data_IF_448555469168
#
_entry.id   IF_448555469168
#
_cell.length_a   1.000
_cell.length_b   1.000
_cell.length_c   1.000
_cell.angle_alpha   90.00
_cell.angle_beta   90.00
_cell.angle_gamma   90.00
#
_symmetry.space_group_name_H-M   'P 1'
#
loop_
_entity.id
_entity.type
_entity.pdbx_description
1 polymer ?
#
# COMPACT_ATOMS: atom_id res chain seq x y z
N UNK A 1 -32.63 7.25 6.91
CA UNK A 1 -31.50 6.11 6.55
C UNK A 1 -29.80 7.37 6.68
N UNK A 2 -28.51 6.45 7.47
CA UNK A 2 -27.57 6.83 7.82
C UNK A 2 -26.75 6.87 6.88
N UNK A 3 -26.24 7.66 6.13
CA UNK A 3 -25.35 7.91 4.65
C UNK A 3 -23.82 6.75 4.70
N UNK A 4 -23.25 6.22 4.17
CA UNK A 4 -22.59 5.16 3.91
C UNK A 4 -21.27 6.06 4.56
N UNK A 5 -20.69 4.83 5.32
CA UNK A 5 -19.01 5.85 5.78
C UNK A 5 -18.28 5.92 4.47
N UNK A 6 -17.10 6.76 4.55
CA UNK A 6 -16.39 6.81 3.54
C UNK A 6 -14.92 6.07 3.74
N UNK A 7 -14.53 5.36 3.01
CA UNK A 7 -13.38 4.54 3.88
C UNK A 7 -12.07 5.23 2.61
N UNK A 8 -11.03 5.64 3.73
CA UNK A 8 -9.88 6.32 3.12
C UNK A 8 -9.05 5.27 3.91
N UNK A 9 -8.38 4.22 2.55
CA UNK A 9 -6.88 3.66 2.94
C UNK A 9 -5.43 4.75 2.37
N UNK A 10 -4.80 5.16 3.74
CA UNK A 10 -3.80 6.05 3.63
C UNK A 10 -2.39 5.15 3.29
N UNK A 11 -2.04 5.25 1.97
CA UNK A 11 -1.22 4.80 1.35
C UNK A 11 -0.67 5.62 0.03
N UNK A 12 1.01 5.43 -0.37
CA UNK A 12 1.35 6.23 -1.71
C UNK A 12 0.08 6.29 -2.48
N UNK A 13 -0.70 5.09 -3.02
CA UNK A 13 -1.81 5.07 -3.70
C UNK A 13 -3.01 5.31 -2.68
N UNK A 14 -3.31 6.79 -2.32
CA UNK A 14 -4.81 6.72 -1.51
C UNK A 14 -5.92 6.23 -2.11
N UNK A 15 -6.47 5.39 -1.31
CA UNK A 15 -7.48 4.94 -1.94
C UNK A 15 -8.83 5.23 -1.21
N UNK A 16 -10.05 5.75 -1.85
CA UNK A 16 -11.01 5.79 -1.07
C UNK A 16 -12.28 5.77 -1.99
N UNK A 17 -13.38 5.74 -1.00
CA UNK A 17 -14.96 5.11 -1.63
C UNK A 17 -15.75 4.99 -0.49
N UNK A 18 -17.06 4.04 -0.44
CA UNK A 18 -18.23 4.46 0.62
C UNK A 18 -17.98 2.69 1.14
N UNK A 19 -18.40 2.49 2.49
CA UNK A 19 -18.96 1.24 2.88
C UNK A 19 -19.96 0.58 1.74
N UNK A 20 -19.82 -0.78 1.98
CA UNK A 20 -20.70 -1.77 1.04
C UNK A 20 -20.25 -1.81 0.02
N UNK A 21 -19.44 -1.17 -0.60
CA UNK A 21 -18.59 -0.91 -2.36
C UNK A 21 -17.49 -2.66 -2.53
N UNK A 22 -17.34 -3.15 -3.55
CA UNK A 22 -16.45 -3.88 -3.60
C UNK A 22 -15.32 -3.58 -3.97
N UNK A 23 -14.99 -2.34 -4.61
CA UNK A 23 -14.00 -1.52 -4.91
C UNK A 23 -14.02 -0.20 -4.80
N UNK A 24 -12.85 0.85 -4.22
CA UNK A 24 -12.71 2.29 -4.03
C UNK A 24 -13.34 2.84 -5.60
N UNK A 25 -13.96 3.62 -5.32
CA UNK A 25 -14.50 4.52 -6.29
C UNK A 25 -12.76 5.73 -6.75
N UNK A 26 -12.24 6.10 -5.95
CA UNK A 26 -10.94 7.03 -6.39
C UNK A 26 -10.04 6.25 -6.02
N UNK A 27 -8.64 6.75 -6.55
CA UNK A 27 -6.84 6.16 -5.95
C UNK A 27 -6.72 7.43 -6.49
N UNK A 28 -6.31 7.95 -5.30
CA UNK A 28 -5.18 9.17 -5.70
C UNK A 28 -3.49 9.14 -5.32
N UNK A 29 -2.58 9.51 -6.24
CA UNK A 29 -1.48 9.48 -6.25
C UNK A 29 -1.51 10.50 -4.47
N UNK A 30 -0.44 10.20 -3.71
CA UNK A 30 -0.26 11.04 -2.48
C UNK A 30 1.01 12.24 -2.59
N UNK A 31 0.86 13.04 -3.63
CA UNK A 31 1.82 13.89 -3.97
C UNK A 31 1.05 15.51 -3.86
N UNK A 32 1.94 16.40 -3.63
CA UNK A 32 1.75 17.86 -3.62
C UNK A 32 2.40 18.46 -4.02
N UNK A 33 2.71 19.55 -5.47
CA UNK A 33 3.06 20.04 -6.18
C UNK A 33 2.92 21.38 -5.79
N UNK A 34 4.12 22.51 -5.54
CA UNK A 34 3.68 23.36 -5.29
C UNK A 34 4.94 24.19 -6.84
N UNK A 35 4.45 25.55 -7.35
CA UNK A 35 5.22 26.02 -8.35
C UNK A 35 6.71 26.18 -7.92
N UNK A 36 7.81 26.31 -8.82
CA UNK A 36 9.11 26.80 -8.39
C UNK A 36 9.39 28.25 -7.91
N UNK A 37 8.82 28.78 -8.87
CA UNK A 37 8.75 30.28 -9.09
C UNK A 37 7.54 31.19 -8.50
N UNK A 38 7.17 31.73 -7.65
CA UNK A 38 5.78 32.45 -7.26
C UNK A 38 5.75 33.64 -8.67
N UNK A 39 4.85 33.65 -9.17
CA UNK A 39 4.58 34.31 -10.49
C UNK A 39 4.17 35.67 -9.92
N UNK A 40 4.89 36.58 -10.31
CA UNK A 40 4.91 37.92 -9.66
C UNK A 40 2.99 38.65 -10.84
N UNK A 41 2.39 39.09 -9.78
CA UNK A 41 1.31 39.94 -10.05
C UNK A 41 0.04 39.67 -11.16
N UNK A 42 -1.01 39.27 -10.93
CA UNK A 42 -2.26 39.21 -11.60
C UNK A 42 -2.59 38.40 -11.91
N UNK A 43 -2.63 37.06 -11.68
CA UNK A 43 -3.34 36.05 -11.95
C UNK A 43 -3.47 35.67 -10.83
N UNK A 44 -4.93 34.40 -10.60
CA UNK A 44 -4.83 33.88 -9.51
C UNK A 44 -3.95 32.84 -9.12
N UNK A 45 -3.60 33.08 -8.30
CA UNK A 45 -2.02 31.73 -8.68
C UNK A 45 -2.58 30.47 -7.55
N UNK A 46 -2.88 29.36 -8.50
CA UNK A 46 -3.00 27.90 -7.61
C UNK A 46 -1.83 27.71 -7.20
N UNK A 47 -1.76 27.89 -5.26
CA UNK A 47 -0.51 27.71 -4.55
C UNK A 47 -0.14 26.07 -4.68
N UNK A 48 -1.00 25.49 -4.77
CA UNK A 48 -0.88 23.73 -5.06
C UNK A 48 -1.87 22.62 -6.07
N UNK A 49 -0.88 21.63 -6.13
CA UNK A 49 -1.62 20.92 -7.32
C UNK A 49 -1.49 19.45 -6.53
N UNK A 50 -2.28 18.59 -6.49
CA UNK A 50 -2.48 17.10 -6.13
C UNK A 50 -2.76 15.51 -6.84
N UNK A 51 -1.79 14.66 -6.85
CA UNK A 51 -2.05 13.94 -7.39
C UNK A 51 -1.37 13.90 -8.81
N UNK A 52 -2.09 13.26 -9.76
CA UNK A 52 -1.73 13.44 -11.02
C UNK A 52 -1.54 14.66 -11.78
N UNK A 53 -2.63 15.47 -11.04
CA UNK A 53 -2.34 17.06 -11.47
C UNK A 53 -1.21 17.73 -11.64
N UNK A 54 -0.22 17.30 -10.44
CA UNK A 54 1.00 18.01 -9.61
C UNK A 54 1.85 17.00 -10.62
N UNK A 55 1.79 15.13 -10.94
CA UNK A 55 2.49 15.14 -12.14
C UNK A 55 2.79 15.54 -13.11
N UNK A 56 2.03 16.08 -13.80
CA UNK A 56 1.42 16.29 -15.35
C UNK A 56 1.97 17.35 -15.26
N UNK A 57 2.06 18.50 -14.09
CA UNK A 57 3.13 19.67 -14.24
C UNK A 57 4.57 19.85 -13.81
N UNK A 58 4.51 18.35 -13.88
CA UNK A 58 6.11 18.25 -12.88
C UNK A 58 7.31 19.28 -13.21
N UNK A 59 7.28 19.37 -14.54
CA UNK A 59 8.43 20.64 -15.21
C UNK A 59 8.24 21.84 -14.22
N UNK A 60 7.39 22.28 -14.15
CA UNK A 60 7.47 23.67 -13.35
C UNK A 60 6.95 23.28 -11.65
N UNK A 61 6.69 22.47 -11.12
CA UNK A 61 6.85 22.40 -9.70
C UNK A 61 7.54 21.66 -9.06
N UNK A 62 7.76 22.31 -7.66
CA UNK A 62 8.48 20.85 -6.90
C UNK A 62 7.33 19.92 -6.28
N UNK A 63 7.60 18.53 -6.41
CA UNK A 63 6.78 18.05 -5.82
C UNK A 63 6.92 17.18 -4.92
N UNK A 64 6.42 16.92 -3.54
CA UNK A 64 6.83 16.32 -2.45
C UNK A 64 5.95 15.40 -1.91
N UNK A 65 5.67 14.27 -1.42
CA UNK A 65 5.11 13.27 -1.00
C UNK A 65 5.15 13.82 0.57
N UNK A 66 4.02 13.84 1.58
CA UNK A 66 3.23 13.85 2.50
C UNK A 66 3.59 12.94 3.24
N UNK A 67 3.86 11.71 2.76
CA UNK A 67 3.76 10.37 3.59
C UNK A 67 5.76 10.13 3.52
N UNK A 68 6.71 9.86 4.46
CA UNK A 68 7.33 9.18 4.57
C UNK A 68 7.63 8.09 3.91
N UNK A 69 8.77 7.19 3.62
CA UNK A 69 8.92 6.08 3.13
C UNK A 69 8.22 4.66 3.54
N UNK A 70 8.27 4.79 5.28
CA UNK A 70 7.17 3.94 5.93
C UNK A 70 5.66 4.14 5.80
N UNK A 71 5.22 5.38 5.46
CA UNK A 71 3.56 5.27 4.96
C UNK A 71 3.44 6.12 5.92
N UNK A 72 4.19 6.55 7.53
CA UNK A 72 3.39 7.88 8.35
C UNK A 72 3.26 9.33 7.65
N UNK A 73 2.61 9.77 8.25
CA UNK A 73 2.73 11.25 7.93
C UNK A 73 3.73 12.20 8.72
N UNK A 74 4.13 12.69 7.43
CA UNK A 74 5.66 13.74 7.41
C UNK A 74 4.63 15.09 7.64
N UNK A 75 3.85 15.62 6.56
CA UNK A 75 3.09 16.79 6.55
C UNK A 75 1.72 16.83 6.53
N UNK A 76 1.02 16.92 7.66
CA UNK A 76 -0.19 17.14 8.22
C UNK A 76 -0.64 18.04 7.71
N UNK A 77 -0.10 19.20 7.26
CA UNK A 77 -0.98 20.64 6.14
C UNK A 77 -1.12 19.73 4.41
N UNK A 78 -0.01 19.15 4.38
CA UNK A 78 -0.22 18.36 2.70
C UNK A 78 -1.01 17.31 3.36
N UNK A 79 -1.17 16.59 3.97
CA UNK A 79 -2.74 15.65 4.06
C UNK A 79 -3.70 15.68 4.38
N UNK A 80 -3.89 17.45 4.84
CA UNK A 80 -5.40 17.90 4.83
C UNK A 80 -5.70 18.54 3.81
N UNK A 81 -4.98 18.94 2.62
CA UNK A 81 -5.09 19.14 1.72
C UNK A 81 -5.63 17.96 0.25
N UNK A 82 -4.82 16.70 0.54
CA UNK A 82 -5.17 15.58 -0.34
C UNK A 82 -6.76 14.91 0.45
N UNK A 83 -6.79 15.04 1.61
CA UNK A 83 -8.22 14.72 2.12
C UNK A 83 -9.34 15.76 1.39
N UNK A 84 -9.24 17.17 1.55
CA UNK A 84 -10.01 17.75 1.01
C UNK A 84 -10.47 17.65 -0.23
N UNK A 85 -9.47 17.40 -1.35
CA UNK A 85 -9.27 17.13 -2.55
C UNK A 85 -10.30 15.68 -2.74
N UNK A 86 -10.05 14.63 -1.82
CA UNK A 86 -10.59 13.50 -2.30
C UNK A 86 -12.69 13.61 -1.64
N UNK A 87 -12.51 15.09 -0.78
CA UNK A 87 -13.67 14.93 -0.43
C UNK A 87 -14.53 15.81 -1.58
N UNK A 88 -14.21 16.83 -1.87
CA UNK A 88 -14.60 17.84 -2.60
C UNK A 88 -14.24 17.24 -4.33
N UNK A 89 -13.53 16.68 -4.73
CA UNK A 89 -13.47 16.68 -6.46
C UNK A 89 -13.46 14.88 -6.44
N UNK A 90 -12.75 13.99 -5.60
CA UNK A 90 -12.80 12.43 -5.70
C UNK A 90 -14.57 11.95 -5.98
N UNK A 91 -14.89 12.02 -4.35
CA UNK A 91 -15.68 12.07 -4.39
C UNK A 91 -17.36 12.63 -3.88
N UNK A 92 -16.87 13.98 -4.26
CA UNK A 92 -17.83 15.07 -4.79
C UNK A 92 -19.08 15.15 -3.62
N UNK A 93 -18.71 15.43 -1.89
CA UNK A 93 -19.49 15.12 -1.16
C UNK A 93 -19.44 16.24 0.05
N UNK A 94 -19.98 16.18 1.03
CA UNK A 94 -19.97 16.96 1.79
C UNK A 94 -19.61 16.37 3.61
N UNK A 95 -17.99 16.19 3.96
CA UNK A 95 -17.47 15.40 4.60
C UNK A 95 -18.58 15.50 6.18
N UNK A 96 -19.15 16.72 6.23
CA UNK A 96 -20.08 16.76 7.92
C UNK A 96 -21.61 15.28 7.66
N UNK A 97 -21.76 14.76 6.34
CA UNK A 97 -22.69 14.46 6.35
C UNK A 97 -22.43 12.51 6.49
N UNK A 98 -21.24 12.24 6.95
CA UNK A 98 -20.53 10.95 6.65
C UNK A 98 -19.54 10.42 7.74
N UNK A 99 -20.01 9.25 8.14
CA UNK A 99 -18.49 8.34 8.63
C UNK A 99 -17.36 8.47 8.36
N UNK A 100 -16.17 8.41 8.91
CA UNK A 100 -15.03 7.79 7.99
C UNK A 100 -14.26 7.47 8.90
N UNK A 101 -13.53 5.98 8.21
CA UNK A 101 -13.05 5.46 8.56
C UNK A 101 -11.36 5.08 7.80
N UNK A 102 -10.19 5.72 8.57
CA UNK A 102 -9.05 5.93 7.99
C UNK A 102 -8.50 4.53 8.55
N UNK A 103 -7.61 3.87 7.47
CA UNK A 103 -6.49 2.58 7.37
C UNK A 103 -5.11 3.60 7.52
N UNK A 104 -4.42 3.20 8.70
CA UNK A 104 -3.20 3.36 8.46
C UNK A 104 -2.47 2.24 8.85
N UNK A 105 -0.89 2.39 8.86
CA UNK A 105 0.04 1.16 9.73
C UNK A 105 -0.39 1.62 10.86
N UNK A 106 -0.30 -0.20 11.28
CA UNK A 106 -0.11 -0.41 12.87
C UNK A 106 0.84 0.10 13.71
N UNK A 107 1.56 0.41 13.53
CA UNK A 107 2.79 1.41 14.04
C UNK A 107 2.41 2.80 13.84
N UNK A 108 1.33 3.43 13.62
CA UNK A 108 1.32 4.93 13.24
C UNK A 108 1.05 5.23 15.06
N UNK A 109 2.11 6.60 15.28
CA UNK A 109 2.24 7.04 16.48
C UNK A 109 0.83 7.61 17.13
N UNK A 110 0.70 7.88 18.67
CA UNK A 110 -0.54 8.17 19.29
C UNK A 110 -0.40 9.87 18.79
N UNK A 111 0.56 10.66 19.25
CA UNK A 111 0.09 11.80 18.59
C UNK A 111 0.07 12.12 17.08
N UNK A 112 0.10 11.25 16.02
CA UNK A 112 0.09 11.07 14.98
C UNK A 112 -1.71 11.03 14.81
N UNK A 113 -2.42 9.78 15.48
CA UNK A 113 -3.77 9.55 15.69
C UNK A 113 -4.32 10.67 16.04
N UNK A 114 -3.87 11.56 17.09
CA UNK A 114 -4.55 12.51 17.97
C UNK A 114 -4.64 13.44 16.62
N UNK A 115 -3.57 13.54 15.79
CA UNK A 115 -4.02 14.51 15.11
C UNK A 115 -4.77 14.06 14.03
N UNK A 116 -5.14 13.35 13.30
CA UNK A 116 -6.12 12.73 12.46
C UNK A 116 -7.12 12.85 13.19
N UNK A 117 -7.28 13.22 14.11
CA UNK A 117 -8.58 12.95 14.89
C UNK A 117 -9.01 14.54 15.31
N UNK A 118 -8.10 15.49 14.77
CA UNK A 118 -8.20 16.73 15.37
C UNK A 118 -8.49 17.68 14.13
N UNK A 119 -7.76 17.03 12.63
CA UNK A 119 -8.17 17.54 11.22
C UNK A 119 -9.66 17.02 11.03
N UNK A 120 -9.73 15.55 11.34
CA UNK A 120 -11.15 15.17 10.75
C UNK A 120 -12.46 15.62 11.56
N UNK A 121 -11.99 16.02 12.88
CA UNK A 121 -13.61 16.30 13.80
C UNK A 121 -13.25 17.96 14.19
N UNK A 122 -12.18 18.56 13.59
CA UNK A 122 -12.33 20.10 13.20
C UNK A 122 -12.24 20.87 11.93
N UNK A 123 -11.45 20.00 11.12
CA UNK A 123 -11.18 20.66 9.99
C UNK A 123 -12.77 20.49 9.17
N UNK A 124 -13.07 19.21 9.09
CA UNK A 124 -13.74 18.96 8.21
C UNK A 124 -15.12 18.16 9.12
N UNK A 125 -15.28 18.64 10.32
CA UNK A 125 -16.63 18.15 10.87
C UNK A 125 -17.17 17.04 11.02
N UNK A 126 -16.34 15.79 10.44
CA UNK A 126 -17.27 14.35 10.36
C UNK A 126 -17.83 14.10 11.72
N UNK A 127 -19.01 13.62 11.71
CA UNK A 127 -20.03 13.31 12.75
C UNK A 127 -18.88 12.25 13.40
N UNK A 128 -18.44 11.04 12.97
CA UNK A 128 -17.71 9.69 13.27
C UNK A 128 -16.60 9.87 12.85
N UNK A 129 -15.13 8.85 13.55
CA UNK A 129 -14.27 8.52 13.17
C UNK A 129 -13.79 7.38 13.94
N UNK A 130 -13.36 6.63 12.73
CA UNK A 130 -12.74 5.31 13.07
C UNK A 130 -10.90 5.37 12.80
N UNK A 131 -10.21 5.09 13.33
CA UNK A 131 -8.70 4.87 13.16
C UNK A 131 -8.00 3.69 13.03
N UNK A 132 -8.10 2.87 11.90
CA UNK A 132 -8.36 1.54 11.40
C UNK A 132 -6.55 1.31 11.59
N UNK A 133 -6.28 0.17 11.86
CA UNK A 133 -4.75 -0.45 11.76
C UNK A 133 -4.75 -1.57 10.28
N UNK A 134 -4.43 -0.52 8.83
CA UNK A 134 -4.59 -1.40 7.86
C UNK A 134 -4.25 -2.72 7.76
N UNK A 135 -3.46 -3.26 8.48
CA UNK A 135 -3.11 -5.16 8.28
C UNK A 135 -4.43 -5.82 9.11
N UNK A 136 -4.66 -5.31 9.95
CA UNK A 136 -6.33 -6.08 10.35
C UNK A 136 -7.06 -5.96 9.22
N UNK A 137 -7.57 -4.97 8.95
CA UNK A 137 -8.52 -4.89 7.86
C UNK A 137 -8.33 -5.91 6.56
N UNK A 138 -6.97 -5.98 6.49
CA UNK A 138 -6.55 -6.92 5.17
C UNK A 138 -7.23 -8.45 5.66
N UNK A 139 -7.02 -9.02 7.04
CA UNK A 139 -7.21 -10.04 7.49
C UNK A 139 -9.07 -10.22 7.52
N UNK A 140 -9.88 -9.16 7.49
CA UNK A 140 -11.16 -8.83 7.75
C UNK A 140 -11.48 -9.10 5.93
N UNK A 141 -10.78 -8.67 5.33
CA UNK A 141 -11.63 -9.00 3.80
C UNK A 141 -11.14 -10.35 3.70
N UNK A 142 -9.92 -11.14 3.88
CA UNK A 142 -9.89 -12.97 4.10
C UNK A 142 -10.67 -13.44 4.71
N UNK A 143 -11.14 -13.04 5.72
CA UNK A 143 -11.85 -13.82 6.74
C UNK A 143 -11.42 -14.36 7.77
N UNK A 144 -9.88 -14.18 8.14
CA UNK A 144 -8.93 -14.88 8.87
C UNK A 144 -8.95 -14.34 9.92
N UNK A 145 -8.70 -15.05 11.17
CA UNK A 145 -8.42 -14.12 12.82
C UNK A 145 -6.68 -14.37 12.69
N UNK A 146 -6.01 -15.45 12.12
CA UNK A 146 -4.92 -15.39 12.29
C UNK A 146 -4.16 -16.07 10.84
N UNK A 147 -2.81 -15.05 10.89
CA UNK A 147 -2.23 -15.64 9.93
C UNK A 147 -1.22 -14.48 9.50
N UNK A 148 0.10 -14.60 8.71
CA UNK A 148 0.95 -13.55 8.01
C UNK A 148 0.55 -13.00 6.83
N UNK A 149 0.63 -11.21 7.08
CA UNK A 149 0.16 -10.08 6.11
C UNK A 149 1.42 -10.72 5.48
N UNK A 150 2.02 -10.47 3.97
CA UNK A 150 2.59 -9.84 3.29
C UNK A 150 2.38 -8.30 2.72
N UNK A 151 2.69 -7.79 2.87
CA UNK A 151 2.12 -6.27 1.77
C UNK A 151 3.12 -5.33 1.24
N UNK A 152 3.43 -5.35 0.39
CA UNK A 152 4.31 -5.04 -1.01
C UNK A 152 3.86 -3.93 -1.29
N UNK A 153 4.28 -2.52 -1.15
CA UNK A 153 3.22 -1.34 -1.64
C UNK A 153 4.52 -0.95 -2.79
N UNK A 154 4.40 0.55 -2.79
CA UNK A 154 5.44 1.29 -3.64
C UNK A 154 6.51 1.13 -2.75
N UNK A 155 6.41 2.02 -1.60
CA UNK A 155 7.87 2.32 -1.11
C UNK A 155 8.35 1.28 -0.05
N UNK A 156 7.60 0.75 0.45
CA UNK A 156 7.84 -0.52 1.60
C UNK A 156 6.87 -1.51 1.35
N UNK A 157 7.26 -2.86 2.15
CA UNK A 157 7.09 -4.21 2.23
C UNK A 157 7.05 -4.38 3.61
N UNK A 158 5.76 -4.70 4.06
CA UNK A 158 5.32 -4.92 5.47
C UNK A 158 5.41 -6.98 5.62
N UNK A 159 5.99 -7.54 6.96
CA UNK A 159 5.32 -8.67 7.25
C UNK A 159 4.81 -8.61 8.51
N UNK A 160 3.63 -9.05 8.47
CA UNK A 160 3.43 -8.75 9.94
C UNK A 160 1.99 -9.63 10.49
N UNK A 161 2.45 -10.36 11.36
CA UNK A 161 1.77 -11.55 12.15
C UNK A 161 0.63 -11.01 12.58
N UNK A 162 -0.38 -11.24 12.35
CA UNK A 162 -1.89 -11.02 13.16
C UNK A 162 -2.42 -12.66 13.61
N UNK A 163 -2.85 -12.38 15.26
CA UNK A 163 -3.61 -13.24 15.74
C UNK A 163 -4.79 -12.72 16.57
N UNK A 164 -5.97 -13.88 16.74
CA UNK A 164 -6.99 -13.18 17.18
C UNK A 164 -7.62 -12.02 16.26
N UNK A 165 -7.35 -11.27 15.01
CA UNK A 165 -7.76 -10.23 14.04
C UNK A 165 -6.69 -9.12 14.92
N UNK A 166 -6.21 -9.33 15.58
CA UNK A 166 -5.02 -7.98 16.38
C UNK A 166 -3.26 -8.46 15.56
N UNK A 167 -2.69 -7.08 15.09
CA UNK A 167 -1.30 -7.23 15.11
C UNK A 167 -0.81 -7.45 16.11
N UNK A 168 0.42 -8.74 16.02
CA UNK A 168 1.52 -8.88 17.26
C UNK A 168 2.29 -7.77 17.46
N UNK A 169 2.28 -6.94 18.32
CA UNK A 169 3.01 -5.56 18.24
C UNK A 169 4.75 -5.98 18.57
N UNK A 170 5.49 -5.99 17.75
CA UNK A 170 6.93 -6.17 17.78
C UNK A 170 7.28 -7.18 17.45
N UNK A 171 6.46 -7.98 16.74
CA UNK A 171 6.79 -9.49 15.84
C UNK A 171 6.83 -9.23 14.68
N UNK A 172 6.15 -8.41 13.91
CA UNK A 172 5.97 -7.70 12.57
C UNK A 172 7.87 -6.99 11.84
N UNK A 173 7.40 -7.14 10.96
CA UNK A 173 9.15 -6.34 10.00
C UNK A 173 8.45 -5.39 8.91
N UNK A 174 9.15 -4.42 8.71
CA UNK A 174 8.80 -3.06 7.58
C UNK A 174 10.54 -3.28 7.19
N UNK A 175 10.22 -2.89 5.66
CA UNK A 175 11.40 -2.84 4.36
C UNK A 175 11.30 -2.00 3.94
N UNK A 176 12.57 -0.97 3.99
CA UNK A 176 12.28 0.25 3.00
C UNK A 176 12.53 -0.38 1.71
N UNK A 177 11.91 -0.96 1.12
CA UNK A 177 11.83 -1.75 -0.48
C UNK A 177 10.71 -1.95 -1.01
N UNK A 178 10.10 -1.98 -2.04
CA UNK A 178 8.59 -1.57 -2.51
C UNK A 178 9.13 -1.23 -4.16
N UNK A 179 7.75 -1.09 -4.94
CA UNK A 179 7.62 -0.90 -6.42
C UNK A 179 8.27 0.21 -7.06
N UNK A 180 8.76 1.24 -5.94
CA UNK A 180 10.13 2.15 -6.14
C UNK A 180 11.58 1.28 -6.50
N UNK A 181 11.83 0.55 -6.02
CA UNK A 181 13.17 0.04 -6.35
C UNK A 181 12.67 -1.36 -7.19
N UNK A 182 11.62 -2.12 -7.66
CA UNK A 182 11.11 -2.69 -8.66
C UNK A 182 11.32 -1.48 -10.32
N UNK A 183 10.60 -0.31 -10.12
CA UNK A 183 10.25 0.19 -11.16
C UNK A 183 12.44 1.04 -11.09
N UNK A 184 13.25 1.37 -10.49
CA UNK A 184 14.31 2.04 -10.84
C UNK A 184 15.41 0.52 -11.25
N UNK A 185 15.27 -0.28 -11.06
CA UNK A 185 15.74 -2.18 -11.62
C UNK A 185 15.17 -2.18 -12.95
N UNK A 186 13.99 -2.07 -13.34
CA UNK A 186 13.64 -2.02 -14.63
C UNK A 186 13.85 -0.59 -15.62
N UNK A 187 14.10 0.49 -14.91
CA UNK A 187 14.79 1.45 -15.74
C UNK A 187 16.35 0.96 -16.22
N UNK A 188 17.09 0.82 -14.87
CA UNK A 188 18.62 0.36 -15.13
C UNK A 188 18.30 -0.48 -16.39
N UNK A 189 17.47 -2.12 -15.69
CA UNK A 189 17.86 -2.82 -17.34
C UNK A 189 17.55 -2.58 -18.63
N UNK A 190 16.50 -1.64 -18.54
CA UNK A 190 16.04 -0.91 -19.86
C UNK A 190 17.30 -0.12 -20.70
N UNK A 191 17.86 0.57 -20.06
CA UNK A 191 18.97 1.50 -19.97
C UNK A 191 20.34 0.47 -21.08
N UNK A 192 19.83 -0.92 -20.88
CA UNK A 192 20.80 -2.00 -21.16
C UNK A 192 20.81 -2.64 -22.71
N UNK A 193 19.16 -2.24 -22.88
CA UNK A 193 18.41 -2.27 -24.01
C UNK A 193 18.33 -1.26 -24.98
N UNK A 194 19.20 -0.25 -24.61
CA UNK A 194 19.24 1.58 -25.79
C UNK A 194 17.84 1.95 -25.35
N UNK A 195 16.76 1.50 -24.32
CA UNK A 195 15.80 2.30 -23.50
C UNK A 195 15.85 3.59 -22.56
N UNK A 196 16.46 4.79 -22.86
CA UNK A 196 16.80 5.53 -21.83
C UNK A 196 15.45 6.01 -21.30
N UNK A 197 15.02 6.60 -20.32
CA UNK A 197 13.49 6.71 -19.59
C UNK A 197 14.48 7.38 -18.53
N UNK A 198 14.14 9.01 -18.79
CA UNK A 198 15.11 10.23 -17.81
C UNK A 198 14.19 10.96 -17.25
N UNK A 199 12.83 11.42 -18.00
CA UNK A 199 11.70 12.28 -17.33
C UNK A 199 11.09 11.49 -16.63
N UNK A 200 10.44 12.42 -15.26
CA UNK A 200 9.43 11.73 -15.03
C UNK A 200 7.97 10.76 -15.70
N UNK A 201 7.94 11.35 -17.02
CA UNK A 201 6.65 11.27 -17.80
C UNK A 201 7.25 9.85 -18.29
N UNK A 202 8.29 9.72 -18.71
CA UNK A 202 9.04 8.66 -19.44
C UNK A 202 9.12 7.57 -18.55
N UNK A 203 9.11 7.87 -17.21
CA UNK A 203 9.46 6.97 -15.77
C UNK A 203 8.12 6.22 -15.77
N UNK A 204 6.88 6.97 -16.56
CA UNK A 204 5.68 6.23 -15.84
C UNK A 204 5.65 5.32 -16.88
N UNK A 205 6.16 5.13 -18.11
CA UNK A 205 6.28 4.14 -18.87
C UNK A 205 6.68 2.67 -18.52
N UNK A 206 8.01 2.79 -18.00
CA UNK A 206 8.07 1.98 -17.30
C UNK A 206 7.45 1.12 -16.27
N UNK A 207 6.42 1.89 -15.48
CA UNK A 207 5.24 1.16 -14.78
C UNK A 207 4.35 0.64 -15.78
N UNK A 208 3.72 1.19 -16.43
CA UNK A 208 3.07 0.53 -17.64
C UNK A 208 4.05 -0.65 -18.06
N UNK A 209 5.38 -0.98 -18.88
CA UNK A 209 6.13 -1.97 -18.83
C UNK A 209 5.86 -3.13 -17.49
N UNK A 210 6.02 -2.78 -16.15
CA UNK A 210 6.35 -3.74 -15.14
C UNK A 210 4.54 -3.85 -15.13
N UNK A 211 3.85 -3.45 -15.55
CA UNK A 211 2.59 -3.90 -15.04
C UNK A 211 1.98 -4.73 -16.22
N UNK A 212 2.25 -4.44 -17.53
CA UNK A 212 1.75 -5.38 -18.38
C UNK A 212 2.71 -6.66 -19.44
N UNK A 213 4.18 -6.04 -18.48
CA UNK A 213 5.00 -7.68 -19.43
C UNK A 213 5.95 -8.46 -18.26
N UNK A 214 5.71 -7.66 -17.42
CA UNK A 214 6.57 -8.56 -16.16
C UNK A 214 6.49 -9.42 -15.25
N UNK A 215 6.99 -10.41 -15.14
CA UNK A 215 7.03 -11.31 -14.50
C UNK A 215 7.72 -11.66 -13.87
N UNK A 216 7.38 -12.68 -12.46
CA UNK A 216 8.21 -13.47 -11.62
C UNK A 216 8.34 -14.96 -12.28
N UNK A 217 9.83 -15.51 -13.13
CA UNK A 217 10.36 -16.79 -13.31
C UNK A 217 9.58 -17.78 -11.65
N UNK A 218 8.96 -18.62 -12.00
CA UNK A 218 8.95 -19.95 -11.30
C UNK A 218 10.58 -20.42 -10.70
N UNK A 219 11.19 -20.76 -12.04
CA UNK A 219 12.49 -20.88 -11.80
C UNK A 219 13.58 -20.05 -12.38
N UNK A 220 14.25 -19.34 -11.44
CA UNK A 220 15.20 -17.81 -12.91
C UNK A 220 16.11 -19.01 -13.49
N UNK A 221 16.95 -19.72 -13.16
CA UNK A 221 17.85 -20.00 -13.60
C UNK A 221 17.29 -20.79 -14.96
N UNK A 222 16.60 -21.43 -14.52
CA UNK A 222 15.49 -21.95 -16.31
C UNK A 222 14.90 -20.64 -17.18
N UNK A 223 14.97 -19.78 -16.53
CA UNK A 223 14.24 -18.91 -17.20
C UNK A 223 15.60 -18.12 -18.00
N UNK A 224 16.55 -17.68 -17.65
CA UNK A 224 17.65 -17.55 -18.28
C UNK A 224 17.92 -18.17 -19.39
N UNK A 225 17.78 -18.96 -19.43
CA UNK A 225 18.30 -20.01 -20.79
C UNK A 225 17.19 -20.04 -21.49
N UNK A 226 16.37 -19.42 -21.75
CA UNK A 226 14.87 -19.39 -22.56
C UNK A 226 14.94 -18.28 -23.63
N UNK A 227 15.24 -18.23 -24.56
CA UNK A 227 15.28 -17.06 -25.32
C UNK A 227 13.65 -15.84 -25.42
N UNK A 228 14.06 -14.87 -25.16
CA UNK A 228 12.67 -13.94 -25.25
C UNK A 228 12.92 -13.13 -26.57
N UNK A 229 11.48 -13.01 -26.63
CA UNK A 229 11.55 -11.83 -28.20
C UNK A 229 10.05 -11.19 -27.91
N UNK A 230 10.26 -10.99 -26.68
CA UNK A 230 9.21 -9.84 -26.52
C UNK A 230 9.50 -8.59 -26.73
N UNK A 231 8.50 -7.93 -27.60
CA UNK A 231 8.52 -6.68 -27.68
C UNK A 231 7.65 -5.31 -27.26
N UNK A 232 7.37 -4.65 -26.51
CA UNK A 232 6.33 -3.05 -26.18
C UNK A 232 6.53 -2.16 -27.21
N UNK A 233 5.21 -1.44 -27.44
CA UNK A 233 5.60 -0.58 -28.07
C UNK A 233 5.08 0.75 -27.08
N UNK A 234 6.02 1.37 -27.95
CA UNK A 234 6.41 3.44 -27.31
C UNK A 234 5.12 4.04 -27.28
N UNK A 235 4.77 4.96 -26.58
CA UNK A 235 3.44 5.54 -27.09
C UNK A 235 3.90 6.43 -28.18
N UNK A 236 5.30 6.58 -28.82
CA UNK A 236 5.55 7.29 -30.24
C UNK A 236 5.41 6.74 -31.26
N UNK A 237 5.16 5.07 -30.95
CA UNK A 237 4.72 3.98 -31.88
C UNK A 237 6.27 3.23 -31.86
N UNK A 238 7.21 3.44 -31.08
CA UNK A 238 8.36 2.58 -31.49
C UNK A 238 8.00 1.28 -30.94
N UNK A 239 9.07 0.63 -31.55
CA UNK A 239 8.73 -0.98 -30.77
C UNK A 239 10.20 -1.34 -30.26
N UNK A 240 9.99 -1.44 -29.18
CA UNK A 240 11.56 -1.62 -28.17
C UNK A 240 11.26 -3.16 -27.66
N UNK A 241 12.69 -4.01 -27.76
CA UNK A 241 12.77 -5.45 -27.69
C UNK A 241 13.29 -5.70 -25.99
N UNK A 242 12.54 -6.14 -25.14
CA UNK A 242 12.83 -6.15 -23.68
C UNK A 242 13.38 -7.28 -22.98
N UNK A 243 13.72 -8.21 -24.29
CA UNK A 243 14.27 -9.09 -24.22
C UNK A 243 14.23 -10.10 -22.65
N UNK A 244 15.43 -9.76 -21.27
CA UNK A 244 15.32 -10.94 -20.46
C UNK A 244 14.80 -9.73 -19.49
N UNK A 245 15.08 -8.38 -20.02
CA UNK A 245 14.69 -7.26 -18.60
C UNK A 245 13.11 -8.19 -17.82
N UNK A 246 11.85 -8.21 -18.32
CA UNK A 246 10.54 -8.52 -18.18
C UNK A 246 10.60 -9.54 -16.48
N UNK A 247 11.54 -10.77 -16.84
CA UNK A 247 11.40 -11.67 -15.77
C UNK A 247 12.56 -11.63 -14.32
N UNK A 248 13.61 -10.75 -15.12
CA UNK A 248 14.59 -9.74 -14.48
C UNK A 248 14.20 -9.18 -13.35
N UNK A 249 12.99 -8.16 -13.73
CA UNK A 249 12.65 -6.71 -12.69
C UNK A 249 11.87 -7.40 -11.55
N UNK A 250 11.21 -8.73 -11.59
CA UNK A 250 10.67 -9.31 -10.54
C UNK A 250 11.77 -10.09 -9.36
N UNK A 251 12.63 -10.64 -10.21
CA UNK A 251 13.86 -11.34 -9.67
C UNK A 251 14.49 -10.38 -8.08
N UNK A 252 14.20 -9.20 -8.17
CA UNK A 252 15.08 -8.43 -7.24
C UNK A 252 14.10 -8.56 -5.88
N UNK A 253 13.15 -8.90 -5.95
CA UNK A 253 12.19 -9.43 -4.41
C UNK A 253 12.37 -10.86 -3.90
N UNK A 254 13.14 -11.80 -4.58
CA UNK A 254 13.49 -12.60 -4.05
C UNK A 254 15.18 -13.01 -4.50
N UNK A 255 15.67 -11.97 -4.60
CA UNK A 255 17.51 -11.90 -4.56
C UNK A 255 17.82 -10.35 -4.52
N UNK A 256 17.88 -9.89 -3.77
CA UNK A 256 18.03 -8.01 -3.68
C UNK A 256 19.70 -7.45 -4.09
N UNK A 257 20.36 -9.15 -4.26
CA UNK A 257 22.31 -8.72 -4.34
C UNK A 257 21.97 -8.44 -5.80
N UNK A 258 20.93 -8.72 -6.48
CA UNK A 258 20.54 -8.17 -7.74
C UNK A 258 21.37 -6.51 -8.60
N UNK A 259 20.67 -6.13 -7.14
CA UNK A 259 20.77 -4.50 -7.08
C UNK A 259 21.85 -4.23 -6.08
N UNK A 260 22.82 -4.90 -5.39
CA UNK A 260 23.39 -4.68 -4.49
C UNK A 260 23.41 -4.65 -3.04
N UNK A 261 22.25 -5.06 -2.37
CA UNK A 261 21.89 -5.54 -1.29
C UNK A 261 22.13 -6.57 -1.12
N UNK A 262 23.00 -6.68 0.14
CA UNK A 262 23.20 -7.95 1.09
C UNK A 262 22.56 -8.25 1.80
N UNK A 263 21.18 -8.44 1.57
CA UNK A 263 19.69 -8.97 2.03
C UNK A 263 19.21 -10.15 1.78
N UNK A 264 18.58 -11.15 2.39
CA UNK A 264 17.93 -11.81 2.32
C UNK A 264 16.34 -11.70 1.24
N UNK A 265 16.05 -12.23 0.23
CA UNK A 265 14.90 -12.32 -0.42
C UNK A 265 13.46 -12.40 0.52
N UNK A 266 12.44 -11.40 0.57
CA UNK A 266 11.40 -11.76 1.17
C UNK A 266 10.77 -12.83 2.06
N UNK A 267 10.49 -14.11 0.46
CA UNK A 267 10.47 -15.36 1.36
C UNK A 267 10.98 -15.96 2.41
N UNK A 268 12.61 -15.60 2.68
CA UNK A 268 12.87 -15.92 3.57
C UNK A 268 12.51 -15.14 4.81
N UNK A 269 12.36 -13.77 4.89
CA UNK A 269 12.31 -13.00 5.99
C UNK A 269 10.78 -13.14 6.29
N UNK A 270 10.46 -13.51 5.30
CA UNK A 270 8.71 -13.94 5.94
C UNK A 270 8.76 -15.17 6.83
N UNK A 271 9.50 -15.78 6.65
CA UNK A 271 9.90 -17.16 7.22
C UNK A 271 10.60 -17.11 8.67
N UNK A 272 11.53 -15.79 8.81
CA UNK A 272 12.07 -15.51 9.83
C UNK A 272 11.40 -14.81 10.84
N UNK A 273 10.11 -13.83 9.97
CA UNK A 273 9.23 -13.59 11.14
C UNK A 273 8.31 -14.93 12.28
N UNK A 274 7.88 -15.50 11.04
CA UNK A 274 7.33 -16.87 11.56
C UNK A 274 7.83 -18.09 12.37
N UNK A 275 9.71 -17.70 12.38
CA UNK A 275 10.02 -18.55 13.62
C UNK A 275 10.43 -17.66 14.57
N UNK A 276 10.11 -16.14 14.80
CA UNK A 276 10.30 -15.48 16.16
C UNK A 276 9.12 -16.08 17.22
N UNK A 277 8.07 -16.84 16.32
CA UNK A 277 7.58 -17.27 17.97
C UNK A 277 7.75 -18.51 18.30
N UNK A 278 7.66 -19.02 19.45
CA UNK A 278 7.85 -20.35 19.83
C UNK A 278 6.66 -21.95 19.74
N UNK A 279 5.45 -21.36 19.70
CA UNK A 279 4.66 -22.37 19.70
C UNK A 279 4.80 -23.18 18.44
N UNK A 280 4.53 -24.49 18.18
CA UNK A 280 4.32 -24.83 16.84
C UNK A 280 2.89 -24.72 16.32
N UNK A 281 2.17 -24.81 16.79
CA UNK A 281 0.62 -24.09 16.81
C UNK A 281 0.47 -22.68 16.06
N UNK A 282 0.99 -22.30 16.54
CA UNK A 282 0.99 -20.76 16.17
C UNK A 282 2.07 -20.34 14.89
N UNK A 283 2.90 -20.87 15.08
CA UNK A 283 3.57 -21.35 13.29
C UNK A 283 2.72 -21.99 12.37
N UNK A 284 2.29 -23.11 12.95
CA UNK A 284 1.44 -24.01 11.92
C UNK A 284 0.08 -23.22 11.05
N UNK A 285 -0.46 -22.20 12.02
CA UNK A 285 -1.39 -21.28 11.89
C UNK A 285 -1.26 -19.90 10.78
N UNK A 286 0.09 -19.48 11.17
CA UNK A 286 0.80 -18.78 10.71
C UNK A 286 1.19 -19.43 9.07
N UNK A 287 2.27 -20.49 9.06
CA UNK A 287 1.67 -20.60 7.50
C UNK A 287 0.89 -21.04 6.69
N UNK A 288 -0.50 -21.62 7.13
CA UNK A 288 -1.09 -21.89 7.06
C UNK A 288 -2.90 -20.57 6.03
N UNK A 289 -2.29 -19.36 6.22
CA UNK A 289 -2.87 -18.21 5.77
C UNK A 289 -1.78 -17.15 5.85
N UNK A 290 -0.96 -17.14 4.70
CA UNK A 290 0.23 -16.28 3.97
C UNK A 290 -0.67 -15.55 3.52
N UNK A 291 -1.16 -14.36 3.80
CA UNK A 291 -1.92 -13.54 2.81
C UNK A 291 -0.73 -11.88 2.08
N UNK A 292 -1.09 -12.40 0.60
CA UNK A 292 -0.80 -11.48 -0.12
C UNK A 292 -1.58 -10.13 0.23
N UNK A 293 -0.68 -8.94 -0.13
CA UNK A 293 -1.07 -7.65 0.04
C UNK A 293 -0.65 -6.65 -1.23
N UNK A 294 -0.93 -5.65 -1.90
CA UNK A 294 -0.08 -4.77 -2.07
C UNK A 294 0.46 -4.75 -3.46
N UNK A 295 0.65 -4.17 -4.12
CA UNK A 295 1.17 -3.98 -6.23
C UNK A 295 1.69 -4.92 -6.20
N UNK A 296 3.04 -5.12 -5.97
CA UNK A 296 4.23 -5.24 -6.20
C UNK A 296 3.42 -7.30 -5.94
N UNK A 297 3.02 -7.77 -5.77
CA UNK A 297 2.29 -9.09 -5.18
C UNK A 297 1.36 -9.26 -6.41
N UNK A 298 0.76 -8.14 -7.34
CA UNK A 298 0.29 -8.49 -8.53
C UNK A 298 1.10 -8.83 -10.21
N UNK A 299 2.64 -8.80 -10.11
CA UNK A 299 3.60 -9.70 -10.50
C UNK A 299 3.27 -10.59 -10.91
N UNK A 300 3.01 -11.48 -12.22
CA UNK A 300 2.54 -12.22 -12.82
C UNK A 300 3.30 -13.60 -11.87
N UNK A 301 2.98 -14.69 -11.72
CA UNK A 301 3.64 -15.90 -11.15
C UNK A 301 4.54 -15.38 -9.45
N UNK A 302 4.04 -14.09 -8.98
CA UNK A 302 4.63 -13.95 -7.60
C UNK A 302 4.41 -14.84 -6.58
N UNK A 303 3.01 -15.45 -6.82
CA UNK A 303 2.10 -16.07 -5.70
C UNK A 303 2.89 -17.71 -5.72
N UNK A 304 3.03 -18.09 -6.84
CA UNK A 304 3.56 -19.52 -7.19
C UNK A 304 4.94 -19.32 -6.52
N UNK A 305 5.97 -18.47 -7.27
CA UNK A 305 7.60 -18.50 -6.87
C UNK A 305 7.75 -17.86 -5.03
N UNK A 306 6.81 -17.34 -4.90
CA UNK A 306 6.73 -17.05 -3.22
C UNK A 306 6.20 -18.31 -2.20
N UNK A 307 5.30 -19.14 -2.36
CA UNK A 307 4.96 -20.17 -2.04
C UNK A 307 6.02 -21.53 -2.51
N UNK A 308 6.59 -21.75 -3.54
CA UNK A 308 7.62 -22.24 -3.72
C UNK A 308 8.96 -22.16 -2.49
N UNK A 309 9.79 -20.80 -2.68
CA UNK A 309 10.25 -20.54 -1.90
C UNK A 309 10.16 -21.22 -0.49
N UNK A 310 8.67 -20.09 0.05
CA UNK A 310 8.27 -20.48 1.23
C UNK A 310 8.55 -22.26 1.33
N UNK A 311 8.02 -23.32 0.76
CA UNK A 311 7.63 -24.57 0.98
C UNK A 311 9.70 -25.21 0.75
N UNK A 312 10.19 -24.47 0.14
CA UNK A 312 11.65 -24.84 -0.07
C UNK A 312 12.36 -24.82 1.48
N UNK A 313 12.17 -23.68 2.39
CA UNK A 313 12.79 -23.34 3.11
C UNK A 313 12.68 -23.60 4.60
N UNK A 314 10.98 -24.63 4.73
CA UNK A 314 10.36 -24.74 5.62
C UNK A 314 10.66 -26.07 5.83
N UNK A 315 11.03 -26.67 7.04
CA UNK A 315 10.86 -28.39 7.46
C UNK A 315 9.97 -29.10 6.91
N UNK A 316 10.23 -30.26 6.85
CA UNK A 316 9.03 -31.20 5.83
C UNK A 316 7.89 -31.31 5.98
N UNK A 317 7.87 -31.46 7.80
CA UNK A 317 6.69 -31.36 8.58
C UNK A 317 5.35 -30.37 8.60
N UNK A 318 6.18 -28.83 7.97
CA UNK A 318 5.58 -28.05 8.02
C UNK A 318 5.37 -27.97 6.28
N UNK A 319 5.71 -28.14 5.41
CA UNK A 319 5.13 -28.01 3.84
C UNK A 319 4.02 -27.99 3.88
N UNK A 320 3.53 -29.33 3.97
CA UNK A 320 1.85 -29.10 4.06
C UNK A 320 0.55 -28.36 4.64
N UNK A 321 1.15 -27.18 5.53
CA UNK A 321 0.74 -26.51 6.14
C UNK A 321 0.87 -24.86 5.48
N UNK A 322 1.79 -24.98 4.65
CA UNK A 322 1.88 -23.83 3.88
C UNK A 322 0.94 -23.41 2.96
N UNK A 323 0.13 -22.25 2.95
CA UNK A 323 -0.76 -22.12 2.13
C UNK A 323 -1.02 -20.46 1.97
N UNK A 324 -0.55 -19.76 0.80
CA UNK A 324 -0.10 -18.51 0.75
C UNK A 324 -1.74 -18.15 -0.30
N UNK A 325 -2.18 -17.30 0.13
CA UNK A 325 -3.57 -16.47 0.27
C UNK A 325 -3.63 -15.52 -0.86
N UNK A 326 -3.63 -15.52 -2.75
CA UNK A 326 -3.37 -14.19 -3.43
C UNK A 326 -4.66 -13.96 -4.19
N UNK A 327 -5.49 -13.37 -3.59
CA UNK A 327 -7.11 -13.14 -4.57
C UNK A 327 -6.51 -11.63 -5.40
N UNK A 328 -7.42 -11.92 -6.50
CA UNK A 328 -7.63 -11.03 -7.00
C UNK A 328 -7.91 -9.23 -6.29
N UNK A 329 -8.04 -8.27 -7.11
CA UNK A 329 -7.60 -7.06 -6.16
C UNK A 329 -7.16 -6.88 -5.01
N UNK A 330 -5.66 -8.00 -4.79
CA UNK A 330 -5.28 -7.22 -3.21
C UNK A 330 -4.20 -6.38 -3.49
N UNK A 331 -4.30 -5.18 -3.66
CA UNK A 331 -3.39 -4.05 -4.16
C UNK A 331 -4.54 -3.22 -3.21
N UNK A 332 -5.77 -3.21 -3.22
CA UNK A 332 -7.11 -2.63 -2.56
C UNK A 332 -7.72 -3.04 -0.93
N UNK A 333 -7.11 -4.83 -0.60
CA UNK A 333 -7.26 -5.48 0.55
C UNK A 333 -7.41 -4.41 1.32
N UNK A 334 -6.96 -3.88 1.99
CA UNK A 334 -7.29 -2.94 3.19
C UNK A 334 -8.22 -1.90 3.30
N UNK A 335 -8.47 -1.51 1.76
CA UNK A 335 -9.99 -0.88 1.64
C UNK A 335 -10.81 -1.86 1.71
N UNK A 336 -10.95 -2.41 0.73
CA UNK A 336 -11.84 -3.77 0.71
C UNK A 336 -12.37 -3.82 2.39
N UNK A 337 -11.70 -4.76 3.06
CA UNK A 337 -11.52 -4.76 4.48
C UNK A 337 -12.09 -3.72 5.28
N UNK A 338 -11.72 -2.85 5.12
CA UNK A 338 -12.45 -1.15 5.75
C UNK A 338 -13.81 -1.25 5.17
N UNK A 339 -13.83 -1.22 4.36
CA UNK A 339 -15.39 -1.11 3.49
C UNK A 339 -16.46 -2.24 4.12
N UNK A 340 -15.95 -3.57 4.32
CA UNK A 340 -16.53 -4.69 5.24
C UNK A 340 -16.81 -4.47 6.21
N UNK A 341 -15.52 -4.22 7.03
CA UNK A 341 -15.59 -3.66 8.90
C UNK A 341 -16.77 -2.79 9.21
N UNK A 342 -16.57 -1.57 8.51
CA UNK A 342 -17.31 -0.31 8.86
C UNK A 342 -19.08 -0.98 8.55
N UNK A 343 -19.26 -1.58 7.67
CA UNK A 343 -20.53 -2.46 7.46
C UNK A 343 -21.03 -3.03 8.44
N UNK A 344 -20.32 -3.60 9.25
CA UNK A 344 -20.62 -4.70 10.58
C UNK A 344 -22.10 -3.77 11.67
N UNK A 345 -22.66 -4.24 12.16
CA UNK A 345 -23.32 -3.85 13.47
C UNK A 345 -22.60 -3.58 14.61
N UNK A 346 -21.17 -4.03 14.50
CA UNK A 346 -20.41 -3.21 16.05
C UNK A 346 -19.57 -2.46 15.77
N UNK A 347 -19.51 -1.73 14.59
CA UNK A 347 -18.99 -0.60 14.55
C UNK A 347 -19.76 0.85 15.14
N UNK A 348 -21.43 0.25 15.41
CA UNK A 348 -21.58 1.29 16.15
C UNK A 348 -21.73 1.62 17.15
N UNK A 349 -20.98 1.16 18.05
CA UNK A 349 -20.20 1.51 19.25
C UNK A 349 -18.62 1.44 19.13
N UNK A 350 -18.24 1.35 18.39
CA UNK A 350 -16.77 1.81 17.69
C UNK A 350 -16.34 2.66 17.07
N UNK A 351 -17.66 3.46 16.90
CA UNK A 351 -16.75 5.27 15.93
C UNK A 351 -16.57 5.99 17.05
N UNK A 352 -15.88 6.92 17.16
CA UNK A 352 -15.70 8.08 17.91
C UNK A 352 -16.55 9.08 17.41
N UNK A 353 -17.26 9.07 18.41
CA UNK A 353 -18.40 10.05 18.02
C UNK A 353 -17.47 11.63 18.32
N UNK A 354 -18.40 12.58 17.57
CA UNK A 354 -17.97 14.12 17.47
C UNK A 354 -18.29 14.58 19.11
N UNK A 355 -19.05 14.33 19.68
CA UNK A 355 -19.63 14.52 21.16
C UNK A 355 -19.07 14.22 22.14
N UNK A 356 -18.04 12.44 22.41
CA UNK A 356 -17.14 11.85 22.81
C UNK A 356 -15.90 12.82 22.56
N UNK A 357 -15.69 13.47 21.22
CA UNK A 357 -14.18 14.11 20.87
C UNK A 357 -14.59 15.63 21.49
N UNK A 358 -15.57 16.27 21.45
CA UNK A 358 -15.79 17.70 22.04
C UNK A 358 -15.61 17.29 23.54
N UNK A 359 -15.93 16.31 24.55
CA UNK A 359 -16.37 15.92 25.76
C UNK A 359 -14.42 15.70 26.46
N UNK A 360 -14.28 14.82 25.73
CA UNK A 360 -12.56 13.71 25.87
C UNK A 360 -11.30 14.35 25.41
N UNK A 361 -11.68 14.81 24.44
CA UNK A 361 -10.37 15.47 23.34
C UNK A 361 -9.50 14.57 22.07
N UNK A 362 -8.74 15.17 21.32
CA UNK A 362 -7.97 14.00 20.67
C UNK A 362 -7.24 13.05 21.26
N UNK A 363 -6.70 12.92 22.58
CA UNK A 363 -6.18 11.98 22.83
C UNK A 363 -7.39 10.09 23.60
N UNK A 364 -8.22 10.79 23.53
CA UNK A 364 -9.75 10.02 23.61
C UNK A 364 -9.87 8.84 22.39
N UNK A 365 -9.21 9.73 21.31
CA UNK A 365 -8.74 8.45 19.58
C UNK A 365 -7.82 7.13 20.18
N UNK A 366 -6.95 7.51 21.37
CA UNK A 366 -6.23 6.20 21.18
C UNK A 366 -6.39 5.65 22.40
N UNK A 367 -7.29 5.96 23.08
CA UNK A 367 -7.88 4.91 24.53
C UNK A 367 -9.09 4.57 23.70
N UNK A 368 -10.24 4.82 23.17
CA UNK A 368 -11.28 4.36 22.75
C UNK A 368 -10.86 3.32 22.23
N UNK A 369 -9.94 3.12 20.71
CA UNK A 369 -9.28 2.03 20.39
C UNK A 369 -8.44 0.63 21.03
N UNK A 370 -8.31 1.07 22.15
CA UNK A 370 -7.48 0.13 23.08
C UNK A 370 -8.41 -0.57 24.48
N UNK A 371 -9.60 -0.17 24.62
CA UNK A 371 -10.06 -0.78 25.33
C UNK A 371 -10.78 -2.08 24.72
N UNK A 372 -10.86 -2.44 23.76
CA UNK A 372 -11.72 -3.86 23.25
C UNK A 372 -10.88 -4.64 22.32
#
# INVERSE_FOLDING_TARGET
MEKPAIIIDQAFNMRSGFSGEEEPRSVLTCLVGRPKMTWGCGMECVDYFIGSEAEEKSGILIIKSPLEDDGHIDDFDDIEKIWETIYSKELTINPEEHSVLIAVPGDTKEIDREKIACIMMESFNIPNLYIANKHELIMVKEAKSDGIIFDSGEKVTSIIPIKEWKEIKGQGEVYKFGGKNVNEYLIKLLNHVNVCLTTREEKKIAEEIKKQMCYVALDYEAEINKKQDNEYVLPNGDKIKLKNTIYKTGEILFNPSLIGKEEEGFAKKCIDVIQKFDSIEDKKKLYSNIVLSGGNTLLKGFDKRFEKEIKGLVPAEMKENVNVIAKENRENSAWIGGSIYSSLPLMKDLWLTKDEYMEYGSEYANTKYQKK
#
